data_IF_349615251565
#
_entry.id   IF_349615251565
#
_cell.length_a   1.000
_cell.length_b   1.000
_cell.length_c   1.000
_cell.angle_alpha   90.00
_cell.angle_beta   90.00
_cell.angle_gamma   90.00
#
_symmetry.space_group_name_H-M   'P 1'
#
loop_
_entity.id
_entity.type
_entity.pdbx_description
1 polymer ?
#
# COMPACT_ATOMS: atom_id res chain seq x y z
N UNK A 1 2.69 7.61 8.20
CA UNK A 1 2.19 6.80 7.71
C UNK A 1 3.65 5.46 8.10
N UNK A 2 3.36 4.38 8.39
CA UNK A 2 4.44 3.66 8.36
C UNK A 2 3.48 2.07 6.97
N UNK A 3 4.52 1.60 6.44
CA UNK A 3 3.73 0.90 5.44
C UNK A 3 3.16 -0.67 6.25
N UNK A 4 1.87 -0.79 5.96
CA UNK A 4 1.48 -1.78 6.26
C UNK A 4 2.13 -3.20 6.01
N UNK A 5 2.80 -3.21 4.72
CA UNK A 5 3.64 -4.26 4.54
C UNK A 5 4.98 -5.25 5.51
N UNK A 6 6.12 -3.82 5.12
CA UNK A 6 6.72 -3.96 6.14
C UNK A 6 7.12 -3.10 7.91
N UNK A 7 6.21 -2.77 7.82
CA UNK A 7 5.65 -1.81 9.08
C UNK A 7 7.10 -0.23 9.14
N UNK A 8 7.87 -0.24 7.98
CA UNK A 8 8.52 0.65 7.60
C UNK A 8 8.35 2.15 7.92
N UNK A 9 9.39 3.06 8.11
CA UNK A 9 8.84 4.51 8.11
C UNK A 9 9.27 5.10 6.82
N UNK A 10 10.37 5.19 5.86
CA UNK A 10 10.36 5.46 4.53
C UNK A 10 9.38 5.26 3.62
N UNK A 11 8.47 5.75 4.28
CA UNK A 11 7.16 5.72 3.28
C UNK A 11 6.66 7.13 2.57
N UNK A 12 7.28 7.38 1.18
CA UNK A 12 7.39 8.78 0.51
C UNK A 12 6.01 8.97 -0.42
N UNK A 13 5.28 9.93 -0.47
CA UNK A 13 4.02 10.01 -1.37
C UNK A 13 4.54 10.04 -3.15
N UNK A 14 3.40 9.63 -3.40
CA UNK A 14 4.01 9.55 -5.15
C UNK A 14 3.07 10.63 -5.73
N UNK A 15 1.85 10.62 -6.31
CA UNK A 15 0.28 11.24 -6.26
C UNK A 15 -0.86 10.85 -6.34
N UNK A 16 -1.28 11.59 -5.76
CA UNK A 16 -2.72 11.72 -5.26
C UNK A 16 -2.98 10.86 -3.67
N UNK A 17 -3.20 10.05 -3.46
CA UNK A 17 -3.62 9.17 -2.27
C UNK A 17 -2.86 7.83 -2.67
N UNK A 18 -1.88 7.88 -3.66
CA UNK A 18 -0.96 7.03 -3.50
C UNK A 18 0.93 7.16 -2.90
N UNK A 19 1.11 5.87 -2.34
CA UNK A 19 2.51 5.79 -1.62
C UNK A 19 3.32 4.52 -1.91
N UNK A 20 4.61 5.21 -1.94
CA UNK A 20 5.49 4.35 -2.63
C UNK A 20 6.70 4.00 -1.32
N UNK A 21 6.52 2.48 -0.63
CA UNK A 21 7.68 2.82 0.69
C UNK A 21 8.84 2.05 -0.46
N UNK A 22 9.98 2.53 0.61
CA UNK A 22 11.37 2.94 0.03
C UNK A 22 12.20 1.06 0.41
N UNK A 23 11.60 1.04 1.38
CA UNK A 23 12.27 -0.53 2.01
C UNK A 23 11.71 -1.64 1.32
N UNK A 24 10.83 -1.80 1.32
CA UNK A 24 10.14 -3.19 0.67
C UNK A 24 9.27 -2.86 -0.78
N UNK A 25 9.68 -1.76 -1.28
CA UNK A 25 9.45 -2.11 -2.70
C UNK A 25 7.73 -1.73 -3.24
N UNK A 26 7.23 -1.03 -2.46
CA UNK A 26 5.67 -1.75 -2.51
C UNK A 26 4.75 0.05 -2.90
N UNK A 27 3.92 -0.49 -3.90
CA UNK A 27 3.01 0.65 -3.92
C UNK A 27 1.79 0.76 -3.26
N UNK A 28 1.18 1.74 -2.03
CA UNK A 28 0.15 1.91 -1.37
C UNK A 28 -0.65 3.16 -2.16
N UNK A 29 -1.71 2.46 -2.36
CA UNK A 29 -3.64 3.59 -2.73
C UNK A 29 -3.91 3.32 -0.86
N UNK A 30 -4.31 4.47 -0.89
CA UNK A 30 -4.71 5.04 0.30
C UNK A 30 -6.77 5.60 -0.62
N UNK A 31 -7.38 4.75 0.06
CA UNK A 31 -9.14 5.09 0.47
C UNK A 31 -9.90 5.40 1.15
N UNK A 32 -10.76 5.96 1.35
CA UNK A 32 -11.36 6.33 2.04
C UNK A 32 -11.77 5.14 3.53
N UNK A 33 -11.88 4.01 2.97
CA UNK A 33 -12.58 2.63 3.63
C UNK A 33 -11.16 1.69 3.51
N UNK A 34 -10.27 1.41 2.02
CA UNK A 34 -9.23 0.58 2.09
C UNK A 34 -7.98 0.89 2.00
N UNK A 35 -6.49 0.29 2.32
CA UNK A 35 -5.72 0.31 2.14
C UNK A 35 -5.36 -0.67 0.54
N UNK A 36 -4.47 -0.56 -0.30
CA UNK A 36 -4.53 -1.39 -1.40
C UNK A 36 -3.23 -1.32 -1.61
N UNK A 37 -2.39 -2.60 -1.22
CA UNK A 37 -0.99 -2.50 -1.47
C UNK A 37 -0.81 -3.37 -2.90
N UNK A 38 0.27 -2.76 -3.86
CA UNK A 38 0.68 -3.58 -4.69
C UNK A 38 2.38 -3.42 -4.79
N UNK A 39 2.61 -4.95 -5.31
CA UNK A 39 3.52 -5.42 -5.71
C UNK A 39 4.44 -4.83 -6.60
N UNK A 40 5.65 -4.54 -7.28
CA UNK A 40 5.66 -4.74 -8.38
C UNK A 40 6.82 -6.02 -8.60
N UNK A 41 6.36 -6.95 -9.80
CA UNK A 41 7.39 -7.91 -10.53
C UNK A 41 8.27 -7.60 -10.86
N UNK A 42 9.42 -8.17 -11.10
CA UNK A 42 10.61 -8.37 -11.67
C UNK A 42 10.53 -7.98 -13.35
N UNK A 43 9.08 -7.99 -14.00
CA UNK A 43 8.61 -7.27 -15.35
C UNK A 43 8.29 -6.27 -15.07
N UNK A 44 8.26 -5.36 -13.98
CA UNK A 44 8.02 -4.25 -13.99
C UNK A 44 6.55 -3.95 -13.66
N UNK A 45 5.65 -5.16 -14.29
CA UNK A 45 4.09 -4.74 -13.74
C UNK A 45 4.25 -4.74 -12.42
N UNK A 46 2.75 -4.12 -11.89
CA UNK A 46 2.24 -3.76 -10.38
C UNK A 46 1.00 -4.78 -10.61
N UNK A 47 1.52 -5.48 -9.23
CA UNK A 47 0.16 -6.72 -9.15
C UNK A 47 -0.53 -6.29 -7.24
N UNK A 48 -1.49 -6.21 -7.72
CA UNK A 48 -2.35 -6.45 -6.51
C UNK A 48 -2.05 -7.45 -5.26
N UNK A 49 -1.19 -7.12 -4.50
CA UNK A 49 -1.00 -8.19 -3.48
C UNK A 49 -2.00 -8.34 -2.27
N UNK A 50 -2.78 -7.38 -1.92
CA UNK A 50 -3.71 -6.66 -0.85
C UNK A 50 -4.04 -6.05 -0.66
N UNK A 51 -5.54 -6.10 -0.12
CA UNK A 51 -6.73 -5.00 0.44
C UNK A 51 -6.47 -4.99 2.17
N UNK A 52 -6.02 -3.91 2.72
CA UNK A 52 -6.49 -3.75 4.42
C UNK A 52 -7.36 -3.19 4.44
N UNK A 53 -8.64 -3.48 5.18
CA UNK A 53 -9.73 -2.82 5.36
C UNK A 53 -9.34 -2.08 6.51
N UNK A 54 -9.61 -0.31 7.20
CA UNK A 54 -9.29 0.61 8.32
C UNK A 54 -9.92 -0.64 8.95
N UNK A 55 -9.23 -0.34 10.61
CA UNK A 55 -10.06 -1.29 11.52
C UNK A 55 -11.33 -0.30 11.93
N UNK A 56 -12.32 -0.64 11.74
CA UNK A 56 -13.58 0.30 11.97
C UNK A 56 -15.15 -0.38 10.93
N UNK A 57 -14.49 -1.25 9.84
CA UNK A 57 -15.36 -1.52 9.37
C UNK A 57 -15.33 -3.24 8.88
N UNK A 58 -16.03 -3.83 10.12
CA UNK A 58 -16.70 -5.56 10.05
C UNK A 58 -17.23 -5.11 8.90
N UNK A 59 -17.13 -5.67 7.68
CA UNK A 59 -17.88 -6.18 6.81
C UNK A 59 -17.96 -7.79 7.01
N UNK A 60 -19.49 -8.06 7.04
CA UNK A 60 -20.21 -9.41 7.46
C UNK A 60 -19.99 -10.37 5.52
#
# INVERSE_FOLDING_TARGET
>A
MRCPNCLGRNVRRLKGNRYFCLECFVEIEVRPDQLRVYSINSGGETLCQGVFLRKGQNVY
#
